data_IF_112021181461
#
_entry.id   IF_112021181461
#
_cell.length_a   1.000
_cell.length_b   1.000
_cell.length_c   1.000
_cell.angle_alpha   90.00
_cell.angle_beta   90.00
_cell.angle_gamma   90.00
#
_symmetry.space_group_name_H-M   'P 1'
#
loop_
_entity.id
_entity.type
_entity.pdbx_description
1 polymer ?
#
# COMPACT_ATOMS: atom_id res chain seq x y z
N UNK A 1 -41.76 4.02 -12.90
CA UNK A 1 -41.61 4.99 -12.12
C UNK A 1 -40.06 5.25 -12.25
N UNK A 2 -39.55 6.32 -12.79
CA UNK A 2 -38.28 6.48 -12.88
C UNK A 2 -37.83 6.54 -11.29
N UNK A 3 -36.49 5.72 -11.38
CA UNK A 3 -35.70 6.28 -9.75
C UNK A 3 -35.04 7.23 -10.06
N UNK A 4 -34.70 8.24 -9.33
CA UNK A 4 -34.28 9.48 -9.37
C UNK A 4 -32.86 8.88 -9.34
N UNK A 5 -32.18 9.64 -10.00
CA UNK A 5 -30.57 9.32 -9.79
C UNK A 5 -29.70 9.46 -8.66
N UNK A 6 -28.84 8.95 -7.98
CA UNK A 6 -28.37 8.61 -6.71
C UNK A 6 -28.10 10.37 -6.48
N UNK A 7 -28.28 10.43 -5.26
CA UNK A 7 -28.78 11.80 -4.18
C UNK A 7 -26.86 11.93 -3.92
N UNK A 8 -26.13 13.17 -4.68
CA UNK A 8 -24.97 13.40 -4.95
C UNK A 8 -25.04 14.34 -3.25
N UNK A 9 -25.96 14.65 -2.73
CA UNK A 9 -25.80 15.57 -1.71
C UNK A 9 -25.14 15.92 -0.63
N UNK A 10 -24.94 14.27 -0.14
CA UNK A 10 -23.68 14.01 0.85
C UNK A 10 -21.96 14.37 0.32
N UNK A 11 -21.59 13.61 -1.07
CA UNK A 11 -21.03 14.32 -1.09
C UNK A 11 -20.30 15.32 -1.98
N UNK A 12 -21.65 16.43 -2.27
CA UNK A 12 -21.52 17.80 -2.59
C UNK A 12 -21.23 18.66 -0.88
N UNK A 13 -21.76 18.58 -0.18
CA UNK A 13 -21.64 18.60 1.34
C UNK A 13 -19.70 18.33 1.95
N UNK A 14 -19.50 16.94 1.62
CA UNK A 14 -18.31 16.71 1.67
C UNK A 14 -17.35 17.64 1.18
N UNK A 15 -17.45 17.79 -0.01
CA UNK A 15 -16.58 18.74 -1.00
C UNK A 15 -16.95 20.36 -0.74
N UNK A 16 -17.92 20.76 -1.00
CA UNK A 16 -17.69 22.22 -0.06
C UNK A 16 -17.37 22.18 1.39
N UNK A 17 -16.90 21.81 2.15
CA UNK A 17 -16.45 21.55 3.46
C UNK A 17 -17.35 21.70 4.78
N UNK A 18 -18.57 21.36 4.65
CA UNK A 18 -20.12 21.32 5.39
C UNK A 18 -19.30 20.41 6.67
N UNK A 19 -19.65 21.08 7.66
CA UNK A 19 -19.32 20.56 9.34
C UNK A 19 -19.94 19.20 9.67
N UNK A 20 -19.37 18.27 10.57
CA UNK A 20 -20.08 16.99 10.82
C UNK A 20 -21.37 17.70 10.78
N UNK A 21 -22.29 17.88 11.73
CA UNK A 21 -23.61 17.95 12.06
C UNK A 21 -24.26 18.37 10.59
N UNK A 22 -23.69 18.86 9.69
CA UNK A 22 -24.30 19.43 8.78
C UNK A 22 -24.44 17.86 8.01
N UNK A 23 -23.13 17.33 8.08
CA UNK A 23 -23.17 15.95 7.23
C UNK A 23 -23.72 14.71 8.02
N UNK A 24 -24.60 14.75 8.78
CA UNK A 24 -25.14 14.03 10.03
C UNK A 24 -26.40 13.87 9.31
N UNK A 25 -26.87 15.23 8.92
CA UNK A 25 -28.40 15.58 8.52
C UNK A 25 -28.60 14.61 7.03
N UNK A 26 -28.04 14.95 6.61
CA UNK A 26 -28.20 14.31 4.98
C UNK A 26 -27.58 12.80 5.28
N UNK A 27 -28.45 12.54 4.51
CA UNK A 27 -28.42 10.40 4.52
C UNK A 27 -27.29 9.92 3.69
N UNK A 28 -27.38 8.65 4.04
CA UNK A 28 -26.49 7.79 3.64
C UNK A 28 -27.18 7.86 1.66
N UNK A 29 -26.36 7.76 0.90
CA UNK A 29 -27.06 7.37 -0.96
C UNK A 29 -27.57 5.40 -0.49
N UNK A 30 -28.71 5.09 -1.10
CA UNK A 30 -28.75 4.00 -1.08
C UNK A 30 -27.91 3.00 -2.09
N UNK A 31 -27.08 3.94 -2.97
CA UNK A 31 -26.49 3.43 -4.40
C UNK A 31 -25.22 4.39 -4.21
N UNK A 32 -23.82 3.99 -4.52
CA UNK A 32 -22.95 4.75 -5.06
C UNK A 32 -21.90 4.45 -5.88
N UNK A 33 -21.04 5.14 -6.86
CA UNK A 33 -20.08 4.58 -7.42
C UNK A 33 -18.64 4.35 -6.86
N UNK A 34 -18.49 2.66 -7.28
CA UNK A 34 -16.96 2.08 -7.37
C UNK A 34 -16.60 1.08 -8.50
N UNK A 35 -15.18 1.09 -8.38
CA UNK A 35 -14.50 0.03 -9.24
C UNK A 35 -14.42 -1.08 -8.75
N UNK A 36 -15.26 -2.39 -9.25
CA UNK A 36 -15.08 -3.65 -8.72
C UNK A 36 -15.14 -4.87 -9.53
N UNK A 37 -14.82 -5.89 -9.46
CA UNK A 37 -14.51 -7.35 -10.60
C UNK A 37 -16.20 -8.02 -9.60
N UNK A 38 -16.17 -8.75 -10.97
CA UNK A 38 -17.39 -9.40 -10.71
C UNK A 38 -17.03 -11.41 -10.74
N UNK A 39 -18.01 -11.73 -9.89
CA UNK A 39 -17.53 -13.24 -9.70
C UNK A 39 -17.88 -14.52 -10.90
N UNK A 40 -18.95 -13.31 -11.85
CA UNK A 40 -19.41 -14.50 -13.12
C UNK A 40 -18.19 -14.23 -13.84
N UNK A 41 -17.24 -13.38 -13.83
CA UNK A 41 -15.56 -12.82 -14.57
C UNK A 41 -14.52 -13.98 -14.16
N UNK A 42 -15.04 -14.87 -13.09
CA UNK A 42 -13.77 -15.24 -12.34
C UNK A 42 -13.58 -16.72 -13.66
N UNK A 43 -12.15 -16.68 -14.34
CA UNK A 43 -11.83 -17.77 -15.30
C UNK A 43 -11.82 -16.68 -16.72
N UNK A 44 -12.77 -15.66 -16.44
CA UNK A 44 -11.67 -14.71 -17.89
C UNK A 44 -10.45 -14.97 -18.58
N UNK A 45 -9.39 -15.10 -18.21
CA UNK A 45 -8.38 -15.30 -18.31
C UNK A 45 -7.34 -16.11 -18.45
N UNK A 46 -7.94 -17.75 -17.98
CA UNK A 46 -7.78 -19.04 -18.22
C UNK A 46 -7.03 -19.41 -19.41
N UNK A 47 -5.78 -19.70 -19.96
CA UNK A 47 -4.85 -19.95 -20.74
C UNK A 47 -4.30 -18.22 -21.27
N UNK A 48 -4.20 -17.34 -20.51
CA UNK A 48 -4.04 -15.91 -21.50
C UNK A 48 -2.44 -15.53 -20.62
N UNK A 49 -1.64 -15.60 -21.63
CA UNK A 49 -0.34 -14.64 -20.87
C UNK A 49 -0.41 -13.42 -20.69
N UNK A 50 -1.30 -12.49 -21.03
CA UNK A 50 -1.77 -11.23 -20.40
C UNK A 50 -2.93 -10.69 -20.34
N UNK A 51 -3.17 -10.95 -18.54
CA UNK A 51 -4.10 -10.64 -17.95
C UNK A 51 -4.89 -9.58 -18.17
N UNK A 52 -4.87 -8.54 -18.80
CA UNK A 52 -5.10 -6.98 -18.88
C UNK A 52 -6.52 -7.01 -17.89
N UNK A 53 -6.07 -6.11 -17.04
CA UNK A 53 -6.95 -5.73 -15.58
C UNK A 53 -8.53 -5.18 -16.45
N UNK A 54 -8.12 -4.19 -17.36
CA UNK A 54 -9.14 -2.99 -17.80
C UNK A 54 -10.50 -4.22 -18.24
N UNK A 55 -10.32 -5.52 -18.55
CA UNK A 55 -11.40 -6.23 -18.68
C UNK A 55 -12.23 -6.60 -17.49
N UNK A 56 -11.75 -7.06 -16.53
CA UNK A 56 -12.27 -7.31 -15.55
C UNK A 56 -13.02 -6.00 -14.44
N UNK A 57 -11.85 -5.42 -14.43
CA UNK A 57 -12.45 -4.26 -13.81
C UNK A 57 -13.43 -3.09 -13.94
N UNK A 58 -14.63 -2.82 -12.81
CA UNK A 58 -15.83 -2.50 -13.75
C UNK A 58 -15.67 -0.93 -12.76
N UNK A 59 -16.25 -0.13 -13.59
CA UNK A 59 -16.80 1.10 -12.58
C UNK A 59 -18.19 1.45 -12.74
N UNK A 60 -18.72 1.45 -11.81
CA UNK A 60 -20.46 1.23 -11.78
C UNK A 60 -20.68 1.74 -10.35
N UNK A 61 -22.64 1.42 -10.65
CA UNK A 61 -22.72 1.78 -8.74
C UNK A 61 -23.31 0.31 -8.42
N UNK A 62 -23.14 0.43 -6.97
CA UNK A 62 -23.05 -0.77 -5.98
C UNK A 62 -23.85 -0.19 -4.67
N UNK A 63 -24.45 -1.20 -4.12
CA UNK A 63 -25.16 -0.51 -2.96
C UNK A 63 -24.49 -0.51 -1.75
N UNK A 64 -25.05 0.37 -0.95
CA UNK A 64 -24.59 0.73 0.04
C UNK A 64 -24.62 -0.34 1.34
N UNK A 65 -23.88 -1.00 1.94
CA UNK A 65 -23.41 -1.81 2.74
C UNK A 65 -24.35 -1.53 4.56
N UNK A 66 -25.35 -2.22 4.84
CA UNK A 66 -25.74 -2.02 6.03
C UNK A 66 -24.25 -1.46 6.57
N UNK A 67 -24.14 -0.80 7.82
CA UNK A 67 -22.52 -0.42 9.09
C UNK A 67 -22.79 -1.11 9.91
N UNK A 68 -21.61 -2.09 10.40
CA UNK A 68 -21.64 -2.39 11.99
C UNK A 68 -21.15 -2.10 12.92
N UNK A 69 -20.96 -1.79 13.96
CA UNK A 69 -21.30 -1.28 15.17
C UNK A 69 -19.93 -0.21 15.32
N UNK A 70 -18.64 -0.92 15.00
CA UNK A 70 -17.43 -0.76 15.15
C UNK A 70 -16.73 -0.38 13.89
N UNK A 71 -17.54 -0.02 12.63
CA UNK A 71 -17.20 0.30 11.61
C UNK A 71 -17.57 2.11 11.42
N UNK A 72 -17.17 2.96 10.10
CA UNK A 72 -17.35 4.01 10.18
C UNK A 72 -17.62 3.88 7.97
N UNK A 73 -18.75 4.53 7.52
CA UNK A 73 -18.39 5.11 6.51
C UNK A 73 -17.47 6.04 6.34
N UNK A 74 -17.04 6.19 5.17
CA UNK A 74 -15.89 7.14 5.02
C UNK A 74 -16.26 7.79 3.33
N UNK A 75 -16.56 8.76 3.08
CA UNK A 75 -16.23 9.41 1.76
C UNK A 75 -15.28 9.86 1.33
N UNK A 76 -14.94 8.41 0.38
CA UNK A 76 -13.48 8.69 -0.07
C UNK A 76 -12.74 9.61 -0.90
N UNK A 77 -11.94 10.67 -0.58
CA UNK A 77 -11.96 11.86 -1.41
C UNK A 77 -10.49 11.00 -2.64
N UNK A 78 -9.88 10.25 -2.55
CA UNK A 78 -9.28 9.59 -3.34
C UNK A 78 -8.64 8.05 -2.69
N UNK A 79 -8.20 7.20 -3.44
CA UNK A 79 -8.02 5.81 -3.34
C UNK A 79 -5.93 5.58 -3.51
N UNK A 80 -5.80 4.77 -3.75
CA UNK A 80 -4.75 4.24 -3.90
C UNK A 80 -4.47 2.91 -5.05
N UNK A 81 -3.90 2.52 -5.93
CA UNK A 81 -3.74 1.42 -6.44
C UNK A 81 -2.91 0.78 -5.98
N UNK A 82 -1.99 -0.57 -5.55
CA UNK A 82 -1.39 -1.42 -5.14
C UNK A 82 -1.30 -2.54 -5.71
N UNK A 83 -0.33 -3.90 -5.68
CA UNK A 83 -0.31 -5.16 -6.30
C UNK A 83 -1.10 -5.76 -5.73
N UNK A 84 -2.20 -5.55 -4.57
CA UNK A 84 -3.17 -6.08 -4.04
C UNK A 84 -4.12 -6.27 -5.05
N UNK A 85 -5.05 -5.29 -5.84
CA UNK A 85 -5.42 -4.53 -6.38
C UNK A 85 -5.65 -4.85 -7.79
N UNK A 86 -4.00 -5.35 -8.05
CA UNK A 86 -3.36 -6.01 -9.72
C UNK A 86 -4.00 -7.62 -9.34
N UNK A 87 -3.92 -8.24 -8.51
CA UNK A 87 -4.43 -9.52 -8.14
C UNK A 87 -5.23 -9.90 -8.17
N UNK A 88 -6.02 -8.98 -7.64
CA UNK A 88 -7.63 -9.15 -7.82
C UNK A 88 -8.28 -8.89 -8.64
N UNK A 89 -8.23 -8.27 -9.62
CA UNK A 89 -8.13 -7.73 -10.74
C UNK A 89 -7.89 -8.84 -11.66
N UNK A 90 -6.76 -9.87 -11.57
CA UNK A 90 -7.06 -10.66 -12.20
C UNK A 90 -7.21 -11.74 -11.97
N UNK A 91 -7.46 -11.87 -10.75
CA UNK A 91 -7.97 -13.27 -10.02
C UNK A 91 -7.03 -14.25 -9.75
N UNK A 92 -5.80 -13.53 -9.20
CA UNK A 92 -4.75 -14.62 -9.24
C UNK A 92 -4.31 -13.88 -7.56
N UNK A 93 -3.02 -15.19 -6.45
CA UNK A 93 -3.13 -16.32 -7.44
C UNK A 93 -4.54 -17.31 -6.99
N UNK A 94 -5.24 -16.96 -6.03
CA UNK A 94 -6.68 -17.29 -6.14
C UNK A 94 -7.60 -16.09 -6.04
N UNK A 95 -8.79 -16.37 -6.78
CA UNK A 95 -9.76 -15.34 -6.63
C UNK A 95 -10.37 -14.59 -5.52
N UNK A 96 -10.22 -13.19 -5.11
CA UNK A 96 -10.76 -12.71 -4.35
C UNK A 96 -11.97 -13.23 -3.40
N UNK A 97 -13.09 -13.73 -4.22
CA UNK A 97 -14.17 -13.88 -4.63
C UNK A 97 -14.24 -15.04 -3.03
N UNK A 98 -13.00 -15.86 -3.53
CA UNK A 98 -12.72 -17.20 -2.55
C UNK A 98 -12.39 -16.77 -0.79
N UNK A 99 -11.91 -16.05 -0.77
CA UNK A 99 -11.55 -14.95 0.53
C UNK A 99 -13.22 -14.71 1.14
N UNK A 100 -13.78 -14.10 0.57
CA UNK A 100 -14.97 -13.26 0.51
C UNK A 100 -16.12 -14.33 1.38
N UNK A 101 -16.13 -15.43 0.60
CA UNK A 101 -17.57 -16.45 0.50
C UNK A 101 -16.97 -17.04 2.16
N UNK A 102 -15.30 -17.36 2.42
CA UNK A 102 -14.79 -17.55 3.55
C UNK A 102 -15.07 -17.20 4.99
N UNK A 103 -15.12 -15.27 4.63
CA UNK A 103 -15.25 -14.07 5.20
C UNK A 103 -17.03 -14.41 6.23
N UNK A 104 -17.52 -14.22 4.78
CA UNK A 104 -18.76 -14.30 4.43
C UNK A 104 -19.74 -15.18 5.41
N UNK A 105 -18.82 -16.67 5.65
CA UNK A 105 -19.48 -17.54 7.03
C UNK A 105 -19.37 -17.41 8.28
N UNK A 106 -18.80 -16.00 8.33
CA UNK A 106 -17.88 -15.75 10.02
C UNK A 106 -19.36 -14.68 10.28
N UNK A 107 -19.99 -14.52 11.16
CA UNK A 107 -20.60 -13.69 11.81
C UNK A 107 -21.69 -13.23 11.30
N UNK A 108 -23.02 -12.41 11.63
CA UNK A 108 -23.58 -11.59 10.86
C UNK A 108 -22.75 -10.49 9.86
N UNK A 109 -22.10 -9.58 10.04
CA UNK A 109 -21.39 -8.68 9.99
C UNK A 109 -20.60 -9.37 8.40
N UNK A 110 -19.77 -10.33 8.38
CA UNK A 110 -18.76 -10.78 8.01
C UNK A 110 -19.64 -11.23 6.52
N UNK A 111 -21.16 -11.59 6.74
CA UNK A 111 -22.15 -11.89 5.52
C UNK A 111 -22.17 -11.11 4.69
N UNK A 112 -22.30 -9.62 4.65
CA UNK A 112 -22.25 -8.70 3.66
C UNK A 112 -21.35 -8.71 3.04
N UNK A 113 -20.12 -9.26 3.14
CA UNK A 113 -18.96 -9.22 2.41
C UNK A 113 -19.04 -10.19 0.95
N UNK A 114 -19.64 -11.05 1.27
CA UNK A 114 -19.87 -12.20 0.30
C UNK A 114 -20.93 -12.18 -0.79
N UNK A 115 -20.87 -10.68 -1.75
CA UNK A 115 -21.32 -9.93 -2.66
C UNK A 115 -20.94 -11.09 -3.86
N UNK A 116 -21.58 -11.03 -5.24
CA UNK A 116 -21.16 -11.11 -6.80
C UNK A 116 -20.69 -9.95 -7.57
N UNK A 117 -20.26 -9.14 -6.86
CA UNK A 117 -19.17 -7.93 -6.95
C UNK A 117 -18.45 -7.86 -5.45
N UNK A 118 -16.70 -7.47 -6.14
CA UNK A 118 -15.82 -7.03 -4.89
C UNK A 118 -14.97 -5.59 -5.14
N UNK A 119 -15.74 -4.81 -4.63
CA UNK A 119 -15.30 -3.02 -4.28
C UNK A 119 -14.10 -3.41 -4.02
N UNK A 120 -12.44 -2.68 -5.00
CA UNK A 120 -11.40 -3.07 -4.31
C UNK A 120 -10.84 -1.93 -3.77
N UNK A 121 -9.61 -1.68 -3.67
CA UNK A 121 -8.52 -0.85 -2.73
C UNK A 121 -8.23 -1.06 -1.06
N UNK A 122 -7.30 -1.07 -1.17
CA UNK A 122 -6.52 -0.88 0.11
C UNK A 122 -5.80 0.21 0.64
N UNK A 123 -5.65 1.36 0.35
CA UNK A 123 -5.36 3.30 0.81
C UNK A 123 -6.72 3.58 0.02
N UNK A 124 -6.68 5.08 1.38
CA UNK A 124 -7.27 6.37 0.39
C UNK A 124 -7.43 7.21 1.60
N UNK A 125 -7.84 8.28 1.20
CA UNK A 125 -8.03 9.44 2.35
C UNK A 125 -9.63 10.03 1.84
N UNK A 126 -10.02 9.97 2.85
CA UNK A 126 -11.57 10.77 3.20
C UNK A 126 -12.04 11.58 4.03
N UNK A 127 -13.54 11.22 4.16
CA UNK A 127 -13.99 12.24 5.55
C UNK A 127 -15.12 11.12 5.81
N UNK A 128 -14.53 10.94 7.50
CA UNK A 128 -15.84 10.15 7.99
C UNK A 128 -17.43 10.98 7.89
N UNK A 129 -18.23 9.94 7.61
CA UNK A 129 -19.96 10.61 6.79
C UNK A 129 -20.81 9.96 7.51
N UNK A 130 -20.30 8.84 8.42
CA UNK A 130 -20.94 7.83 9.16
C UNK A 130 -20.38 6.99 10.19
N UNK A 131 -20.88 6.69 11.40
CA UNK A 131 -20.03 6.19 12.29
C UNK A 131 -21.17 5.08 13.26
N UNK A 132 -20.83 3.66 13.35
CA UNK A 132 -21.58 2.50 14.23
C UNK A 132 -21.47 3.26 15.68
N UNK A 133 -22.21 2.29 15.98
CA UNK A 133 -22.95 2.64 17.56
C UNK A 133 -22.06 2.32 18.45
N UNK A 134 -20.92 1.79 17.90
CA UNK A 134 -19.51 0.88 18.95
C UNK A 134 -18.37 2.21 18.85
N UNK A 135 -18.51 3.03 18.07
CA UNK A 135 -17.61 3.84 17.38
C UNK A 135 -17.30 4.99 18.56
N UNK A 136 -15.94 4.99 19.13
CA UNK A 136 -15.45 5.77 20.36
C UNK A 136 -14.37 7.27 19.33
N UNK A 137 -13.90 7.04 18.78
CA UNK A 137 -12.40 7.43 18.85
C UNK A 137 -12.22 8.33 17.47
N UNK A 138 -14.01 8.35 16.88
CA UNK A 138 -14.15 8.99 15.36
C UNK A 138 -15.56 9.52 15.36
N UNK A 139 -15.49 10.76 14.76
CA UNK A 139 -16.54 11.84 14.76
C UNK A 139 -16.88 11.98 13.31
N UNK A 140 -18.56 12.18 12.28
CA UNK A 140 -18.45 12.41 11.23
C UNK A 140 -17.91 13.87 11.22
N UNK A 141 -17.23 13.86 9.91
CA UNK A 141 -16.53 15.35 9.90
C UNK A 141 -14.83 14.77 9.41
N UNK A 142 -14.33 14.01 10.84
CA UNK A 142 -13.43 13.68 10.88
C UNK A 142 -12.36 13.58 9.32
N UNK A 143 -11.18 14.00 9.06
CA UNK A 143 -10.42 13.85 7.75
C UNK A 143 -9.43 12.68 8.06
N UNK A 144 -9.34 11.45 7.58
CA UNK A 144 -8.59 10.56 7.92
C UNK A 144 -7.77 10.20 6.54
N UNK A 145 -6.40 8.93 6.81
CA UNK A 145 -6.36 8.23 5.93
C UNK A 145 -6.74 6.39 5.44
N UNK A 146 -6.64 5.84 5.41
CA UNK A 146 -6.80 4.74 5.27
C UNK A 146 -6.11 3.23 5.67
N UNK A 147 -6.11 2.51 6.80
CA UNK A 147 -5.25 1.44 6.68
C UNK A 147 -6.13 -0.18 6.06
N UNK A 148 -4.96 -0.81 5.42
CA UNK A 148 -5.95 -2.38 4.72
C UNK A 148 -5.81 -3.24 6.24
N UNK A 149 -5.41 -2.95 7.39
CA UNK A 149 -4.71 -4.00 8.53
C UNK A 149 -6.30 -4.08 8.88
N UNK A 150 -7.26 -5.49 8.78
CA UNK A 150 -8.08 -5.62 9.33
C UNK A 150 -8.36 -6.75 9.93
N UNK A 151 -8.55 -6.22 11.39
CA UNK A 151 -8.13 -6.91 12.56
C UNK A 151 -9.36 -7.03 13.47
N UNK A 152 -10.01 -7.89 14.06
CA UNK A 152 -10.72 -8.43 14.83
C UNK A 152 -10.54 -7.90 16.56
N UNK A 153 -10.38 -7.36 17.17
CA UNK A 153 -10.30 -6.33 18.70
C UNK A 153 -10.46 -7.94 19.86
N UNK A 154 -11.59 -8.49 19.31
CA UNK A 154 -11.79 -9.69 20.02
C UNK A 154 -11.36 -10.75 19.77
N UNK A 155 -10.33 -10.95 18.95
CA UNK A 155 -9.00 -12.37 18.78
C UNK A 155 -7.93 -12.01 19.70
N UNK A 156 -7.81 -13.06 20.44
CA UNK A 156 -6.55 -12.42 21.52
C UNK A 156 -5.10 -12.36 21.37
N UNK A 157 -5.33 -12.74 20.10
CA UNK A 157 -3.50 -12.64 18.74
C UNK A 157 -3.28 -10.96 18.64
N UNK A 158 -4.45 -10.23 18.77
CA UNK A 158 -4.45 -8.51 18.39
C UNK A 158 -3.58 -7.77 19.40
N UNK A 159 -3.96 -8.69 20.52
CA UNK A 159 -3.22 -7.71 22.15
C UNK A 159 -1.57 -7.94 21.93
N UNK A 160 -1.13 -8.46 21.32
CA UNK A 160 0.51 -8.77 21.50
C UNK A 160 1.01 -8.19 20.11
N UNK A 161 -0.06 -8.50 18.88
CA UNK A 161 0.47 -7.70 18.10
C UNK A 161 -0.85 -8.05 16.47
N UNK A 162 -1.37 -7.05 16.29
CA UNK A 162 -2.40 -7.09 15.15
C UNK A 162 -2.52 -7.84 14.29
N UNK A 163 -1.07 -8.14 13.58
CA UNK A 163 -0.76 -8.83 12.40
C UNK A 163 -0.70 -10.53 12.93
N UNK A 164 -0.99 -10.62 14.18
CA UNK A 164 -0.86 -12.35 14.55
C UNK A 164 -2.13 -12.63 14.94
N UNK A 165 -3.39 -11.81 14.94
CA UNK A 165 -4.61 -12.12 14.94
C UNK A 165 -5.05 -12.77 13.92
N UNK A 166 -5.58 -14.22 14.01
CA UNK A 166 -6.31 -15.06 13.03
C UNK A 166 -7.40 -14.71 12.34
N UNK A 167 -7.88 -13.62 12.48
CA UNK A 167 -8.88 -13.20 11.93
C UNK A 167 -8.54 -11.80 10.95
N UNK A 168 -6.89 -11.34 10.55
CA UNK A 168 -6.60 -10.63 10.30
C UNK A 168 -6.45 -10.68 8.70
N UNK A 169 -7.26 -9.92 8.22
CA UNK A 169 -7.97 -9.50 6.58
C UNK A 169 -6.79 -8.56 6.13
N UNK A 170 -6.67 -8.12 4.94
CA UNK A 170 -6.30 -7.19 4.11
C UNK A 170 -7.49 -6.80 3.40
N UNK A 171 -7.64 -5.10 3.51
CA UNK A 171 -9.28 -4.75 3.56
C UNK A 171 -9.23 -4.34 1.60
N UNK A 172 -10.22 -4.53 1.32
CA UNK A 172 -10.36 -4.12 0.13
C UNK A 172 -9.40 -5.03 -0.97
N UNK A 173 -9.47 -6.30 -0.06
CA UNK A 173 -8.89 -7.69 -1.10
C UNK A 173 -9.70 -8.90 -0.20
N UNK A 174 -9.36 -9.35 1.05
CA UNK A 174 -9.78 -10.02 1.65
C UNK A 174 -11.03 -10.10 2.04
N UNK A 175 -11.62 -8.49 2.49
CA UNK A 175 -12.86 -8.06 2.86
C UNK A 175 -13.46 -7.26 1.89
N UNK A 176 -14.72 -6.95 0.74
CA UNK A 176 -15.62 -6.42 0.17
C UNK A 176 -15.14 -4.51 0.65
N UNK A 177 -15.79 -4.01 0.15
CA UNK A 177 -15.92 -2.80 0.56
C UNK A 177 -14.92 -1.64 0.67
N UNK A 178 -13.84 -1.98 -0.65
CA UNK A 178 -12.63 -1.30 -0.54
C UNK A 178 -12.63 0.35 -0.71
N UNK A 179 -11.39 0.83 -0.83
CA UNK A 179 -11.68 2.66 -1.02
C UNK A 179 -11.74 2.97 -2.63
N UNK A 180 -11.81 2.33 -3.01
CA UNK A 180 -12.04 2.44 -4.99
C UNK A 180 -13.49 2.53 -5.09
N UNK A 181 -14.39 4.01 -5.06
CA UNK A 181 -15.11 4.21 -4.77
C UNK A 181 -15.88 5.36 -3.91
N UNK A 182 -16.33 6.07 -4.34
CA UNK A 182 -17.13 7.33 -3.96
C UNK A 182 -17.11 7.37 -1.91
N UNK A 183 -17.57 5.96 -1.76
CA UNK A 183 -17.47 5.78 -0.31
C UNK A 183 -17.33 4.34 0.10
N UNK A 184 -16.71 3.92 1.30
CA UNK A 184 -16.02 2.69 1.81
C UNK A 184 -16.53 2.51 3.06
N UNK A 185 -16.05 1.41 3.16
CA UNK A 185 -16.55 0.88 5.07
C UNK A 185 -15.59 0.29 5.13
N UNK A 186 -15.03 0.87 6.79
CA UNK A 186 -14.11 0.45 7.54
C UNK A 186 -14.42 0.36 8.61
N UNK A 187 -13.36 -0.87 9.70
CA UNK A 187 -13.08 -0.46 10.74
C UNK A 187 -13.07 1.03 11.43
N UNK A 188 -12.99 1.18 12.52
CA UNK A 188 -12.74 2.10 13.42
C UNK A 188 -11.39 2.09 13.72
N UNK A 189 -10.57 0.87 13.66
CA UNK A 189 -8.86 0.61 13.90
C UNK A 189 -8.40 0.55 12.57
N UNK A 190 -9.13 0.77 11.58
CA UNK A 190 -8.51 1.88 10.26
C UNK A 190 -8.30 3.10 9.98
N UNK A 191 -8.69 3.72 10.65
CA UNK A 191 -8.32 5.54 10.47
C UNK A 191 -7.48 5.60 11.06
N UNK A 192 -6.79 6.97 10.69
CA UNK A 192 -5.96 7.09 10.71
C UNK A 192 -5.87 9.00 10.76
N UNK A 193 -5.73 9.66 11.39
CA UNK A 193 -5.71 11.26 11.24
C UNK A 193 -4.91 11.31 9.81
N UNK A 194 -5.77 11.79 8.90
CA UNK A 194 -4.91 12.82 7.56
C UNK A 194 -3.76 13.84 8.06
N UNK A 195 -2.78 13.78 7.55
CA UNK A 195 -1.77 14.62 7.26
C UNK A 195 -2.46 16.07 7.00
N UNK A 196 -2.29 16.80 7.90
CA UNK A 196 -2.98 18.36 7.17
C UNK A 196 -2.32 19.01 6.04
N UNK A 197 -1.09 18.79 5.77
CA UNK A 197 -0.41 19.68 4.87
C UNK A 197 -0.40 19.23 3.14
N UNK A 198 -0.70 17.68 3.42
CA UNK A 198 -1.10 17.26 2.18
C UNK A 198 -2.35 17.64 1.53
N UNK A 199 -2.14 17.07 0.37
CA UNK A 199 -3.42 16.78 -0.75
C UNK A 199 -3.96 15.45 -0.59
N UNK A 200 -5.54 15.42 -0.62
CA UNK A 200 -6.35 14.01 -0.63
C UNK A 200 -5.37 12.85 -1.31
N UNK A 201 -4.71 12.94 -2.46
CA UNK A 201 -4.28 11.88 -3.34
C UNK A 201 -2.70 11.64 -2.96
N UNK A 202 -2.29 13.02 -2.40
CA UNK A 202 -1.19 12.64 -1.81
C UNK A 202 -1.27 11.58 -0.36
N UNK A 203 -2.05 12.14 0.61
CA UNK A 203 -2.63 11.46 1.95
C UNK A 203 -2.75 10.06 1.42
N UNK A 204 -3.79 9.76 0.70
CA UNK A 204 -4.35 8.64 0.68
C UNK A 204 -3.46 7.50 -0.17
N UNK A 205 -2.25 7.94 -0.74
CA UNK A 205 -1.36 7.22 -1.60
C UNK A 205 -0.34 6.31 -0.76
N UNK A 206 -0.02 6.85 0.69
CA UNK A 206 0.98 6.62 1.13
C UNK A 206 0.74 4.96 2.63
N UNK A 207 -0.66 4.89 3.21
CA UNK A 207 -0.60 4.14 4.21
C UNK A 207 0.02 2.66 3.96
N UNK A 208 -0.62 1.81 2.76
CA UNK A 208 -0.33 0.06 2.56
C UNK A 208 1.70 0.70 2.66
N UNK A 209 1.59 1.05 1.71
CA UNK A 209 3.47 0.81 1.63
C UNK A 209 4.22 1.55 2.59
N UNK A 210 4.08 2.87 2.98
CA UNK A 210 4.67 3.26 3.81
C UNK A 210 5.33 2.48 5.35
N UNK A 211 3.94 2.32 5.78
CA UNK A 211 3.77 1.46 7.23
C UNK A 211 4.34 -0.06 6.94
N UNK A 212 4.11 -1.14 5.73
CA UNK A 212 4.69 -2.07 5.56
C UNK A 212 6.23 -1.74 5.37
N UNK A 213 6.71 -0.55 4.40
CA UNK A 213 8.28 -0.86 4.63
C UNK A 213 8.68 -0.15 6.17
N UNK A 214 7.60 0.59 6.74
CA UNK A 214 8.00 1.12 8.36
C UNK A 214 7.91 -0.37 9.33
N UNK A 215 7.43 -1.27 9.42
CA UNK A 215 7.09 -2.39 9.80
C UNK A 215 8.62 -3.49 9.82
N UNK A 216 8.51 -3.25 8.34
CA UNK A 216 9.71 -4.26 7.94
C UNK A 216 11.37 -3.73 8.52
N UNK A 217 11.19 -2.13 8.51
CA UNK A 217 12.68 -1.83 8.98
C UNK A 217 12.73 -0.98 10.00
N UNK A 218 11.80 -0.48 10.70
CA UNK A 218 11.89 0.29 11.94
C UNK A 218 11.18 -0.03 13.29
N UNK A 219 9.64 -0.82 12.69
CA UNK A 219 9.15 -1.25 13.50
C UNK A 219 9.72 -2.71 14.40
N UNK A 220 9.10 -2.75 15.60
CA UNK A 220 9.93 -3.84 16.76
C UNK A 220 9.59 -5.22 15.87
N UNK A 221 8.95 -5.89 14.87
CA UNK A 221 8.57 -6.62 14.40
C UNK A 221 9.13 -7.09 13.45
N UNK A 222 9.90 -6.24 12.69
CA UNK A 222 10.84 -6.65 11.60
C UNK A 222 12.26 -6.42 11.83
N UNK A 223 12.91 -5.89 10.74
CA UNK A 223 14.84 -6.01 10.82
C UNK A 223 15.14 -4.79 11.98
N UNK A 224 14.62 -4.19 12.86
CA UNK A 224 14.78 -2.51 13.59
C UNK A 224 16.29 -1.82 13.16
N UNK A 225 16.08 -1.32 12.33
CA UNK A 225 17.04 -0.86 11.99
C UNK A 225 17.91 -0.03 12.33
N UNK A 226 19.07 0.26 12.93
CA UNK A 226 20.09 1.60 13.92
C UNK A 226 20.40 2.55 12.89
N UNK A 227 20.77 3.70 13.29
CA UNK A 227 21.70 4.49 12.64
C UNK A 227 23.19 3.79 12.02
N UNK A 228 24.00 3.76 10.65
CA UNK A 228 24.94 3.21 10.54
C UNK A 228 24.53 1.93 9.58
N UNK A 229 23.60 1.43 9.50
CA UNK A 229 22.82 0.43 8.89
C UNK A 229 22.97 0.64 7.40
N UNK A 230 23.80 -0.58 6.55
CA UNK A 230 23.82 -0.36 5.32
C UNK A 230 22.41 -1.52 5.27
N UNK A 231 21.79 -0.66 4.17
CA UNK A 231 20.46 -1.54 4.06
C UNK A 231 20.25 -1.79 2.46
N UNK A 232 20.57 -2.89 1.52
CA UNK A 232 20.21 -2.70 0.57
C UNK A 232 18.48 -2.77 0.23
N UNK A 233 18.11 -2.10 -0.67
CA UNK A 233 16.71 -2.17 -1.06
C UNK A 233 16.57 -2.29 -2.71
N UNK A 234 15.84 -3.41 -2.45
CA UNK A 234 15.06 -3.97 -4.16
C UNK A 234 14.41 -2.98 -4.62
N UNK A 235 14.45 -2.72 -5.75
CA UNK A 235 13.02 -1.88 -6.42
C UNK A 235 12.76 -0.91 -5.86
N UNK A 236 14.18 -0.15 -5.45
CA UNK A 236 13.88 1.32 -4.62
C UNK A 236 13.17 2.08 -5.14
N UNK A 237 12.63 2.44 -6.56
CA UNK A 237 11.66 3.35 -7.32
C UNK A 237 9.97 3.31 -7.64
N UNK A 238 9.84 1.74 -6.50
CA UNK A 238 7.91 1.65 -6.49
C UNK A 238 7.85 1.87 -4.99
N UNK A 239 6.75 1.39 -5.16
CA UNK A 239 5.97 2.10 -3.63
C UNK A 239 6.50 1.69 -2.48
N UNK A 240 7.03 0.67 -2.27
CA UNK A 240 7.76 0.00 -0.91
C UNK A 240 9.25 0.50 -1.19
N UNK A 241 9.66 0.19 -1.82
CA UNK A 241 11.24 0.84 -1.77
C UNK A 241 11.67 1.92 -1.69
N UNK A 242 10.51 3.05 -2.53
CA UNK A 242 10.51 4.67 -2.07
C UNK A 242 10.67 5.20 -0.90
N UNK A 243 9.32 4.29 -0.15
CA UNK A 243 9.34 4.50 1.55
C UNK A 243 10.85 4.17 2.24
N UNK A 244 10.84 2.76 1.86
CA UNK A 244 12.09 2.04 2.13
C UNK A 244 13.28 3.13 2.36
N UNK A 245 13.83 3.88 1.02
CA UNK A 245 14.63 4.28 1.13
C UNK A 245 14.76 6.15 2.17
N UNK A 246 13.52 6.65 2.05
CA UNK A 246 13.38 7.39 3.29
C UNK A 246 13.17 7.20 4.32
N UNK A 247 12.77 5.64 4.82
CA UNK A 247 12.99 5.20 6.31
C UNK A 247 14.45 5.37 6.63
N UNK A 248 15.14 4.67 5.66
CA UNK A 248 16.83 4.29 5.73
C UNK A 248 17.31 5.25 6.03
N UNK A 249 17.34 6.20 5.39
CA UNK A 249 17.94 7.80 5.64
C UNK A 249 17.65 8.40 6.61
N UNK A 250 16.33 8.88 7.23
CA UNK A 250 15.58 9.54 8.04
C UNK A 250 16.05 8.76 9.90
N UNK A 251 16.18 7.43 9.34
CA UNK A 251 16.61 6.67 10.85
C UNK A 251 18.36 6.77 11.00
N UNK A 252 19.23 7.38 9.63
CA UNK A 252 20.53 7.60 9.68
C UNK A 252 20.78 6.41 9.63
N UNK A 253 20.44 5.54 8.91
CA UNK A 253 21.04 4.26 8.06
C UNK A 253 21.68 4.55 6.09
N UNK A 254 22.53 3.68 6.05
CA UNK A 254 22.86 4.07 4.48
C UNK A 254 22.16 3.08 3.48
N UNK A 255 21.44 3.87 2.62
CA UNK A 255 20.70 2.92 1.60
C UNK A 255 21.51 2.81 0.45
N UNK A 256 21.74 1.33 -0.29
CA UNK A 256 21.93 0.77 -1.21
C UNK A 256 20.85 0.61 -1.82
N UNK A 257 20.56 1.21 -2.96
CA UNK A 257 19.24 1.23 -3.57
C UNK A 257 19.66 0.39 -5.22
N UNK A 258 18.50 -0.74 -5.04
CA UNK A 258 18.76 -1.46 -6.64
C UNK A 258 17.68 -0.99 -7.58
N UNK A 259 18.09 -1.04 -9.09
CA UNK A 259 17.16 -0.16 -9.66
C UNK A 259 17.23 -0.86 -10.68
N UNK A 260 16.11 -0.72 -12.09
CA UNK A 260 16.40 -0.92 -13.52
C UNK A 260 16.84 -0.32 -14.61
N UNK A 261 16.68 0.72 -14.23
CA UNK A 261 17.25 2.00 -15.40
C UNK A 261 17.86 3.29 -15.03
N UNK A 262 18.45 4.05 -15.90
CA UNK A 262 19.19 5.45 -14.71
C UNK A 262 18.20 6.29 -15.19
N UNK A 263 17.03 6.28 -15.41
CA UNK A 263 15.96 7.27 -15.33
C UNK A 263 15.63 7.01 -13.81
N UNK A 264 15.35 5.49 -13.22
CA UNK A 264 15.21 5.60 -12.04
C UNK A 264 16.49 5.24 -10.81
N UNK A 265 17.69 5.27 -11.13
CA UNK A 265 18.63 5.60 -10.32
C UNK A 265 18.98 7.28 -10.22
N UNK A 266 18.49 8.16 -10.95
CA UNK A 266 18.44 9.46 -10.84
C UNK A 266 17.21 10.17 -9.28
N UNK A 267 16.31 9.76 -10.17
CA UNK A 267 14.93 9.77 -9.14
C UNK A 267 15.56 9.23 -7.71
N UNK A 268 16.01 8.43 -7.53
CA UNK A 268 16.41 7.44 -5.83
C UNK A 268 17.81 8.29 -5.76
N UNK A 269 18.59 9.19 -6.56
CA UNK A 269 19.71 9.84 -6.02
C UNK A 269 18.76 11.19 -5.71
N UNK A 270 18.15 11.83 -6.18
CA UNK A 270 16.98 12.97 -5.97
C UNK A 270 16.27 13.02 -5.13
N UNK A 271 16.11 11.38 -4.20
CA UNK A 271 15.86 11.55 -2.50
C UNK A 271 17.01 11.13 -1.86
N UNK A 272 17.99 11.54 -2.33
CA UNK A 272 19.66 11.92 -1.45
C UNK A 272 19.79 10.44 -1.21
N UNK A 273 19.46 9.10 -1.45
CA UNK A 273 20.42 7.65 -1.96
C UNK A 273 21.37 8.23 -2.68
N UNK A 274 22.52 8.40 -2.13
CA UNK A 274 23.94 8.22 -3.17
C UNK A 274 24.61 6.90 -3.58
N UNK A 275 23.93 5.83 -2.95
CA UNK A 275 24.91 4.84 -3.36
C UNK A 275 23.25 3.70 -4.18
N UNK A 276 23.31 3.69 -5.43
CA UNK A 276 22.48 3.03 -6.32
C UNK A 276 23.58 2.22 -7.22
N UNK A 277 22.81 1.22 -7.09
CA UNK A 277 23.39 -0.01 -8.36
C UNK A 277 21.88 -0.41 -9.38
N UNK A 278 22.25 -0.12 -10.48
CA UNK A 278 21.42 -0.64 -12.03
C UNK A 278 21.72 -2.42 -11.92
N UNK A 279 20.84 -2.87 -12.06
CA UNK A 279 21.10 -4.42 -11.58
C UNK A 279 21.61 -4.99 -13.30
N UNK A 280 20.97 -4.47 -14.41
CA UNK A 280 21.05 -4.62 -15.46
C UNK A 280 22.37 -4.43 -15.88
N UNK A 281 23.43 -3.31 -14.97
CA UNK A 281 25.20 -3.24 -14.87
C UNK A 281 25.94 -4.04 -14.88
N UNK A 282 25.33 -5.41 -13.91
CA UNK A 282 25.96 -6.30 -13.32
C UNK A 282 26.38 -7.56 -14.89
N UNK A 283 25.99 -7.51 -15.35
CA UNK A 283 26.38 -8.29 -16.65
C UNK A 283 26.16 -9.56 -16.52
N UNK A 284 25.12 -10.17 -15.91
CA UNK A 284 24.72 -11.40 -15.32
C UNK A 284 23.91 -12.17 -16.62
N UNK A 285 24.15 -11.55 -17.86
CA UNK A 285 23.19 -12.24 -18.77
C UNK A 285 21.88 -12.60 -18.70
N UNK A 286 21.20 -13.43 -19.68
CA UNK A 286 19.72 -13.55 -19.79
C UNK A 286 19.35 -14.34 -18.17
N UNK A 287 19.80 -14.93 -17.84
CA UNK A 287 19.81 -15.41 -15.99
C UNK A 287 19.75 -14.37 -14.96
N UNK A 288 20.26 -13.08 -15.32
CA UNK A 288 19.79 -11.88 -14.21
C UNK A 288 20.44 -12.30 -13.05
N UNK A 289 19.38 -12.10 -11.87
CA UNK A 289 19.94 -12.11 -10.34
C UNK A 289 19.77 -14.07 -10.15
N UNK A 290 19.50 -14.46 -10.99
CA UNK A 290 19.34 -16.10 -10.74
C UNK A 290 20.46 -17.14 -11.03
N UNK A 291 21.83 -15.89 -11.37
CA UNK A 291 22.90 -16.48 -12.27
C UNK A 291 23.55 -16.75 -10.41
N UNK A 292 24.42 -17.58 -10.91
CA UNK A 292 25.42 -18.07 -9.65
C UNK A 292 26.36 -17.50 -8.75
N UNK A 293 26.76 -16.54 -10.07
CA UNK A 293 28.10 -15.42 -9.58
C UNK A 293 27.20 -14.10 -9.04
N UNK A 294 25.51 -13.87 -9.39
CA UNK A 294 24.78 -12.64 -9.17
C UNK A 294 25.51 -12.41 -7.45
N UNK A 295 25.29 -12.95 -6.33
CA UNK A 295 25.14 -12.54 -5.15
C UNK A 295 26.90 -12.56 -5.14
N UNK A 296 27.73 -12.91 -5.69
CA UNK A 296 29.28 -12.11 -5.60
C UNK A 296 29.48 -10.73 -6.48
N UNK A 297 29.27 -10.98 -7.88
CA UNK A 297 29.06 -9.74 -8.21
C UNK A 297 28.16 -8.39 -7.62
N UNK A 298 27.14 -8.83 -7.30
CA UNK A 298 26.20 -7.39 -6.42
C UNK A 298 26.76 -7.57 -5.10
N UNK A 299 27.36 -8.19 -4.06
CA UNK A 299 28.09 -8.03 -2.83
C UNK A 299 29.74 -7.53 -3.71
N UNK A 300 30.28 -7.18 -4.43
CA UNK A 300 31.45 -6.22 -4.95
C UNK A 300 30.49 -5.12 -5.34
N UNK A 301 29.95 -4.85 -6.32
CA UNK A 301 29.09 -3.64 -6.31
C UNK A 301 28.74 -2.89 -4.86
N UNK A 302 28.27 -3.92 -4.13
CA UNK A 302 27.88 -3.05 -2.73
C UNK A 302 29.30 -2.65 -2.25
N UNK A 303 30.01 -3.73 -1.56
CA UNK A 303 30.80 -3.40 -0.81
C UNK A 303 32.31 -1.84 -1.78
N UNK A 304 32.35 -2.10 -3.04
CA UNK A 304 32.21 -0.32 -3.68
C UNK A 304 31.69 0.65 -3.14
N UNK A 305 30.71 0.59 -2.69
CA UNK A 305 29.94 2.09 -3.02
C UNK A 305 29.74 2.52 -1.37
N UNK A 306 30.12 1.24 -0.59
CA UNK A 306 29.85 1.49 1.44
C UNK A 306 30.58 0.94 1.75
N UNK A 307 31.89 -0.06 1.23
CA UNK A 307 32.69 -0.67 2.01
C UNK A 307 32.62 -1.60 2.86
N UNK A 308 31.18 -2.46 3.04
CA UNK A 308 30.77 -3.28 3.57
C UNK A 308 29.53 -4.02 2.65
N UNK A 309 29.36 -5.05 3.64
CA UNK A 309 28.11 -6.01 3.41
C UNK A 309 26.53 -5.34 3.68
N UNK A 310 25.44 -5.19 3.43
CA UNK A 310 24.58 -4.68 4.59
C UNK A 310 24.21 -5.72 5.52
N UNK A 311 23.48 -4.79 6.54
CA UNK A 311 23.50 -5.03 7.86
C UNK A 311 21.90 -5.87 7.58
N UNK A 312 21.03 -5.05 7.11
CA UNK A 312 19.55 -5.27 6.53
C UNK A 312 19.77 -5.55 4.59
N UNK A 313 18.38 -6.52 4.51
CA UNK A 313 18.41 -6.29 2.86
C UNK A 313 16.52 -6.76 3.22
N UNK A 314 16.16 -5.43 2.42
CA UNK A 314 14.87 -5.50 2.52
C UNK A 314 14.21 -6.00 1.06
N UNK A 315 13.65 -6.91 1.07
CA UNK A 315 12.86 -7.70 0.11
C UNK A 315 11.32 -7.97 0.17
N UNK A 316 11.11 -7.95 -1.20
CA UNK A 316 9.76 -8.23 -1.80
C UNK A 316 9.61 -8.87 -3.09
N UNK A 317 10.54 -8.73 -3.64
CA UNK A 317 10.82 -9.14 -5.17
C UNK A 317 10.61 -10.81 -5.33
N UNK A 318 11.37 -11.35 -4.41
CA UNK A 318 11.27 -12.84 -4.12
C UNK A 318 12.25 -13.73 -4.62
N UNK A 319 11.45 -15.07 -5.64
CA UNK A 319 12.37 -15.67 -6.65
C UNK A 319 13.40 -15.31 -7.01
N UNK A 320 13.47 -14.32 -7.56
CA UNK A 320 14.74 -13.59 -8.82
C UNK A 320 15.96 -13.03 -7.63
N UNK A 321 15.37 -12.82 -7.00
CA UNK A 321 16.34 -11.77 -6.08
C UNK A 321 16.87 -12.28 -4.34
N UNK A 322 15.83 -13.62 -4.08
CA UNK A 322 16.06 -13.76 -2.59
C UNK A 322 17.30 -14.51 -2.18
N UNK A 323 18.07 -15.19 -2.87
CA UNK A 323 19.27 -16.27 -3.13
C UNK A 323 20.27 -14.99 -3.29
N UNK A 324 20.39 -13.98 -4.37
CA UNK A 324 21.02 -12.94 -3.87
C UNK A 324 21.38 -12.03 -2.36
N UNK A 325 20.33 -11.68 -2.06
CA UNK A 325 19.54 -11.19 -1.00
C UNK A 325 20.34 -12.33 0.49
N UNK A 326 19.89 -13.40 0.20
CA UNK A 326 20.54 -14.49 1.49
C UNK A 326 22.03 -14.66 0.79
N UNK A 327 22.68 -13.95 0.23
CA UNK A 327 24.19 -14.25 0.04
C UNK A 327 24.79 -13.09 0.34
N UNK A 328 24.83 -11.73 0.10
CA UNK A 328 25.14 -10.40 0.52
C UNK A 328 25.04 -9.99 1.53
N UNK A 329 23.98 -10.65 2.40
CA UNK A 329 23.72 -10.04 4.03
C UNK A 329 25.30 -10.35 4.58
N UNK A 330 25.49 -9.28 5.48
CA UNK A 330 26.64 -9.60 6.40
C UNK A 330 25.99 -10.33 7.45
N UNK A 331 27.38 -11.06 7.89
CA UNK A 331 26.93 -12.26 8.89
C UNK A 331 26.42 -11.28 10.29
N UNK A 332 25.32 -11.82 11.03
CA UNK A 332 24.27 -11.57 11.78
C UNK A 332 23.60 -10.79 10.86
N UNK A 333 23.12 -10.54 9.42
CA UNK A 333 22.24 -9.92 9.13
C UNK A 333 21.13 -10.50 8.30
N UNK A 334 19.74 -9.04 8.11
CA UNK A 334 18.47 -9.41 8.34
C UNK A 334 18.03 -9.66 6.83
N UNK A 335 17.52 -10.22 6.32
CA UNK A 335 16.64 -10.41 5.26
C UNK A 335 15.04 -10.63 5.77
N UNK A 336 14.60 -9.14 5.57
CA UNK A 336 13.22 -8.88 5.95
C UNK A 336 12.08 -9.00 5.10
N UNK A 337 11.59 -9.71 4.21
CA UNK A 337 10.81 -9.88 3.27
C UNK A 337 9.10 -9.80 3.52
N UNK A 338 8.77 -9.09 2.50
CA UNK A 338 6.68 -9.62 2.49
C UNK A 338 5.85 -9.14 1.43
N UNK A 339 6.87 -9.77 0.27
CA UNK A 339 6.19 -10.29 -0.86
C UNK A 339 7.01 -10.61 -1.82
N UNK A 340 6.56 -11.17 -2.88
CA UNK A 340 7.26 -12.25 -4.33
C UNK A 340 6.88 -11.85 -5.27
N UNK A 341 7.21 -10.74 -5.53
CA UNK A 341 6.91 -10.24 -7.17
C UNK A 341 6.80 -11.15 -8.74
N UNK A 342 7.84 -11.85 -8.23
CA UNK A 342 8.43 -12.45 -9.34
C UNK A 342 8.48 -13.65 -9.32
N UNK A 343 8.01 -14.39 -7.98
CA UNK A 343 7.61 -15.78 -7.76
C UNK A 343 7.85 -15.80 -6.27
N UNK A 344 6.81 -16.84 -5.76
CA UNK A 344 6.89 -17.14 -4.00
C UNK A 344 7.79 -18.03 -4.12
N UNK A 345 8.32 -19.16 -4.79
CA UNK A 345 9.26 -20.16 -4.49
C UNK A 345 10.28 -19.92 -4.33
N UNK A 346 10.95 -19.20 -2.89
CA UNK A 346 12.17 -18.86 -3.00
C UNK A 346 13.48 -20.07 -3.14
N UNK A 347 14.32 -20.02 -3.82
CA UNK A 347 15.68 -20.91 -3.29
C UNK A 347 16.87 -19.63 -3.06
N UNK A 348 17.29 -20.90 -2.37
CA UNK A 348 18.69 -19.94 -1.71
C UNK A 348 19.90 -21.14 -0.84
N UNK A 349 21.15 -20.82 -0.90
CA UNK A 349 21.73 -21.70 -0.25
C UNK A 349 22.26 -21.23 0.96
N UNK A 350 21.67 -22.68 1.50
CA UNK A 350 21.17 -22.42 3.48
C UNK A 350 22.22 -22.13 3.68
N UNK A 351 23.77 -23.16 3.20
CA UNK A 351 25.11 -22.29 3.52
C UNK A 351 25.42 -20.92 4.04
N UNK A 352 25.11 -20.12 3.50
CA UNK A 352 25.35 -18.78 4.25
C UNK A 352 24.44 -17.97 4.73
N UNK A 353 23.00 -18.62 5.22
CA UNK A 353 22.21 -18.63 6.08
C UNK A 353 22.98 -19.00 7.27
N UNK A 354 22.64 -20.17 7.52
CA UNK A 354 23.34 -20.64 8.91
C UNK A 354 24.81 -20.49 9.63
N UNK A 355 25.79 -20.87 8.56
CA UNK A 355 27.54 -20.11 8.60
C UNK A 355 27.94 -18.93 8.90
N UNK A 356 26.95 -18.23 8.44
CA UNK A 356 26.94 -17.07 8.94
C UNK A 356 25.84 -16.01 10.14
N UNK A 357 24.94 -16.97 10.54
CA UNK A 357 24.07 -16.30 11.50
C UNK A 357 23.02 -15.57 10.83
N UNK A 358 22.84 -15.42 10.04
CA UNK A 358 21.62 -14.60 9.23
C UNK A 358 20.57 -14.95 9.55
N UNK A 359 19.25 -13.93 9.28
CA UNK A 359 17.93 -14.26 9.67
C UNK A 359 17.05 -13.90 8.83
N UNK A 360 15.84 -14.76 8.14
CA UNK A 360 14.94 -14.20 7.58
C UNK A 360 13.55 -13.98 8.12
N UNK A 361 12.94 -12.39 8.14
CA UNK A 361 12.14 -12.49 9.19
C UNK A 361 11.16 -12.23 7.88
N UNK A 362 9.74 -12.96 8.17
CA UNK A 362 8.33 -12.69 7.25
C UNK A 362 8.06 -11.47 7.98
N UNK A 363 7.58 -10.83 7.62
CA UNK A 363 6.44 -9.37 7.91
C UNK A 363 5.41 -9.08 6.20
N UNK A 364 3.81 -8.67 7.44
CA UNK A 364 2.78 -8.61 6.76
C UNK A 364 2.64 -7.35 6.99
N UNK A 365 1.72 -6.73 5.71
CA UNK A 365 1.25 -5.45 6.76
C UNK A 365 1.87 -4.82 7.91
N UNK A 366 1.27 -4.11 8.85
CA UNK A 366 1.65 -3.44 10.00
C UNK A 366 0.57 -3.14 11.03
N UNK A 367 0.86 -3.60 12.29
CA UNK A 367 -0.39 -3.11 13.30
C UNK A 367 -1.04 -1.54 13.33
N UNK A 368 -2.01 -1.36 14.27
CA UNK A 368 -2.61 -0.08 13.82
C UNK A 368 -1.31 0.77 14.64
N UNK A 369 -0.85 0.57 15.48
CA UNK A 369 -0.11 1.47 16.06
C UNK A 369 1.51 2.25 15.29
N UNK A 370 1.85 0.73 14.02
CA UNK A 370 3.02 0.97 12.82
C UNK A 370 2.23 1.79 12.68
N UNK A 371 1.01 1.50 12.13
CA UNK A 371 0.49 3.34 11.05
C UNK A 371 0.69 3.91 11.58
N UNK A 372 -0.01 4.38 12.67
CA UNK A 372 -0.22 5.77 13.09
C UNK A 372 1.28 6.38 13.29
N UNK A 373 2.37 5.59 14.12
CA UNK A 373 3.93 6.10 14.00
C UNK A 373 4.42 6.37 12.48
N UNK A 374 3.84 5.61 11.29
CA UNK A 374 4.34 5.84 9.99
C UNK A 374 3.67 7.01 9.24
N UNK A 375 2.50 7.34 9.96
CA UNK A 375 1.51 8.86 9.71
C UNK A 375 2.09 9.72 10.08
N UNK A 376 2.83 9.38 11.52
CA UNK A 376 3.64 10.89 12.14
C UNK A 376 4.74 11.25 11.76
N UNK A 377 5.35 10.94 10.97
CA UNK A 377 6.59 10.60 10.08
C UNK A 377 6.15 11.20 8.77
N UNK A 378 4.74 10.97 8.29
CA UNK A 378 4.48 11.69 7.27
C UNK A 378 4.19 12.93 7.81
N UNK A 379 3.68 13.32 8.94
CA UNK A 379 2.89 14.37 9.25
C UNK A 379 3.56 15.02 9.72
N UNK A 380 4.92 14.89 10.34
CA UNK A 380 6.43 15.65 10.68
C UNK A 380 7.21 16.11 9.34
N UNK A 381 6.49 15.95 8.31
CA UNK A 381 7.53 15.99 7.42
C UNK A 381 8.87 15.64 6.85
N UNK A 382 9.01 14.13 7.93
CA UNK A 382 9.88 13.43 7.88
C UNK A 382 10.54 12.34 6.85
N UNK A 383 9.36 11.46 5.83
CA UNK A 383 8.79 11.22 4.93
C UNK A 383 7.75 11.82 4.41
N UNK A 384 7.95 11.68 2.61
CA UNK A 384 6.98 12.01 1.84
C UNK A 384 6.17 11.35 1.20
N UNK A 385 5.43 11.64 0.14
CA UNK A 385 4.45 11.27 -0.56
C UNK A 385 5.57 10.88 -1.16
N UNK A 386 5.19 9.08 -2.38
CA UNK A 386 6.24 9.15 -3.42
C UNK A 386 4.83 8.82 -4.77
N UNK A 387 4.03 9.59 -4.93
CA UNK A 387 2.87 9.91 -5.57
C UNK A 387 3.39 10.31 -6.88
N UNK A 388 2.97 9.87 -8.20
CA UNK A 388 3.61 9.95 -9.90
C UNK A 388 2.51 10.24 -10.36
N UNK A 389 1.36 9.60 -10.65
CA UNK A 389 0.58 9.58 -11.59
C UNK A 389 -0.92 9.91 -10.86
N UNK A 390 -1.76 10.90 -11.35
CA UNK A 390 -3.49 10.53 -10.16
C UNK A 390 -4.44 10.47 -12.15
N UNK A 391 -5.32 9.68 -11.34
CA UNK A 391 -6.02 9.18 -12.65
C UNK A 391 -8.16 9.21 -11.97
N UNK A 392 -8.26 9.83 -12.88
CA UNK A 392 -9.82 9.31 -12.13
C UNK A 392 -10.50 8.19 -12.33
N UNK A 393 -11.53 8.17 -11.15
CA UNK A 393 -12.66 6.55 -11.14
C UNK A 393 -12.44 6.11 -12.14
N UNK A 394 -13.00 6.94 -12.76
CA UNK A 394 -13.67 6.01 -14.45
C UNK A 394 -12.12 5.20 -14.89
N UNK A 395 -11.36 5.98 -14.89
CA UNK A 395 -10.01 5.05 -15.35
C UNK A 395 -9.40 4.21 -14.22
N UNK A 396 -9.77 3.98 -13.49
CA UNK A 396 -9.21 2.90 -12.43
C UNK A 396 -8.53 1.70 -13.04
N UNK A 397 -9.39 0.96 -14.20
CA UNK A 397 -8.56 0.27 -14.66
C UNK A 397 -7.34 0.47 -15.44
N UNK A 398 -7.23 1.67 -15.99
CA UNK A 398 -5.83 2.22 -16.80
C UNK A 398 -4.87 2.68 -15.64
N UNK A 399 -5.33 3.00 -14.36
CA UNK A 399 -4.39 3.09 -13.30
C UNK A 399 -3.89 2.00 -13.07
N UNK A 400 -4.74 0.62 -12.85
CA UNK A 400 -4.34 -0.57 -12.49
C UNK A 400 -3.46 -1.65 -13.50
N UNK A 401 -3.92 -1.11 -14.69
CA UNK A 401 -2.78 -1.45 -15.70
C UNK A 401 -1.50 -0.94 -15.91
N UNK A 402 -1.24 0.52 -15.19
CA UNK A 402 -0.29 1.06 -15.35
C UNK A 402 0.91 0.53 -14.05
N UNK A 403 -0.14 -0.18 -13.30
CA UNK A 403 0.52 -0.97 -11.77
C UNK A 403 0.77 -2.28 -12.34
N UNK A 404 0.16 -2.45 -13.13
CA UNK A 404 0.41 -4.03 -13.24
C UNK A 404 1.33 -4.77 -14.42
N UNK A 405 2.00 -3.11 -15.47
CA UNK A 405 3.04 -3.91 -16.23
C UNK A 405 4.07 -2.61 -15.57
N UNK A 406 4.08 -2.10 -14.86
CA UNK A 406 5.35 -1.44 -14.39
C UNK A 406 5.39 -0.45 -15.40
N UNK A 407 4.35 0.58 -15.14
CA UNK A 407 4.63 1.94 -16.15
C UNK A 407 4.31 2.82 -15.41
N UNK A 408 4.71 2.43 -13.91
CA UNK A 408 4.66 3.90 -12.59
C UNK A 408 6.04 3.53 -12.17
N UNK A 409 6.24 4.64 -11.14
CA UNK A 409 7.50 4.75 -10.17
C UNK A 409 6.36 5.25 -8.98
N UNK A 410 7.07 4.58 -7.74
CA UNK A 410 6.12 5.35 -6.67
C UNK A 410 4.86 4.81 -6.63
N UNK A 411 3.85 5.25 -6.40
CA UNK A 411 2.29 5.22 -6.16
C UNK A 411 1.67 6.39 -7.08
N UNK A 412 0.31 5.20 -7.37
CA UNK A 412 -0.63 6.00 -8.46
C UNK A 412 -1.89 6.07 -7.58
N UNK A 413 -2.19 7.42 -7.82
CA UNK A 413 -3.50 7.65 -7.03
C UNK A 413 -4.70 7.14 -8.11
N UNK A 414 -5.80 7.64 -7.67
CA UNK A 414 -7.29 7.55 -7.82
C UNK A 414 -7.80 8.60 -7.30
N UNK A 415 -8.69 9.49 -7.91
CA UNK A 415 -9.40 10.49 -7.39
C UNK A 415 -10.94 9.96 -7.45
N UNK A 416 -11.45 9.56 -6.21
CA UNK A 416 -12.52 8.99 -6.02
C UNK A 416 -13.87 10.36 -6.03
N UNK A 417 -14.50 10.90 -4.96
CA UNK A 417 -15.38 12.13 -4.65
C UNK A 417 -14.08 13.32 -4.92
N UNK A 418 -12.99 13.45 -5.20
CA UNK A 418 -12.39 14.65 -5.14
C UNK A 418 -12.29 14.99 -6.36
N UNK A 419 -12.57 16.21 -7.38
CA UNK A 419 -12.75 16.69 -8.23
C UNK A 419 -11.39 17.51 -9.14
N UNK A 420 -10.51 17.50 -8.02
CA UNK A 420 -9.03 17.49 -8.63
C UNK A 420 -8.25 17.31 -8.11
N UNK A 421 -6.74 17.12 -8.66
CA UNK A 421 -5.86 17.53 -7.58
C UNK A 421 -5.44 18.71 -6.82
N UNK A 422 -4.62 19.00 -6.08
CA UNK A 422 -4.38 20.04 -5.10
C UNK A 422 -5.40 19.66 -4.09
N UNK A 423 -6.62 19.25 -3.68
CA UNK A 423 -7.84 19.72 -2.84
C UNK A 423 -7.40 18.93 -1.76
N UNK A 424 -7.70 19.61 -0.42
CA UNK A 424 -7.40 18.50 0.75
C UNK A 424 -6.56 19.33 1.58
N UNK A 425 -5.74 20.00 1.70
CA UNK A 425 -4.69 20.74 2.27
C UNK A 425 -5.35 21.97 3.56
N UNK A 426 -5.13 21.46 4.48
CA UNK A 426 -5.83 22.31 5.68
C UNK A 426 -4.66 22.66 6.34
N UNK A 427 -2.86 22.57 6.18
CA UNK A 427 -1.94 23.03 6.71
C UNK A 427 -1.07 23.81 6.01
N UNK A 428 -1.77 24.75 4.87
CA UNK A 428 -0.49 25.22 3.87
C UNK A 428 0.74 26.01 4.39
N UNK A 429 0.94 26.18 5.59
CA UNK A 429 2.25 26.95 6.10
C UNK A 429 3.21 25.39 6.55
N UNK A 430 2.84 24.53 6.66
CA UNK A 430 3.97 23.51 6.88
C UNK A 430 3.72 22.67 5.58
N UNK A 431 3.26 22.97 4.59
CA UNK A 431 3.72 22.70 3.37
C UNK A 431 4.46 23.31 2.59
N UNK A 432 4.11 24.63 2.94
CA UNK A 432 5.07 25.27 2.00
C UNK A 432 6.70 25.14 2.89
N UNK A 433 6.40 24.69 4.19
CA UNK A 433 7.79 24.57 4.95
C UNK A 433 8.90 23.52 4.23
N UNK A 434 8.02 22.10 4.08
CA UNK A 434 8.37 20.86 3.42
C UNK A 434 9.14 21.46 2.17
N UNK A 435 8.22 22.08 1.22
CA UNK A 435 8.70 22.24 -0.02
C UNK A 435 7.44 21.45 -0.90
N UNK A 436 6.89 21.86 -1.81
CA UNK A 436 6.55 21.50 -3.19
C UNK A 436 7.46 20.34 -3.39
N UNK A 437 8.88 20.31 -3.75
CA UNK A 437 9.68 19.80 -4.55
C UNK A 437 10.36 18.66 -4.03
N UNK A 438 9.65 18.15 -2.84
CA UNK A 438 9.99 16.76 -2.01
C UNK A 438 8.86 16.10 -2.10
N UNK A 439 7.88 17.14 -1.59
CA UNK A 439 6.38 16.17 -1.93
C UNK A 439 5.74 15.95 -3.82
N UNK A 440 6.60 16.51 -4.73
CA UNK A 440 6.33 16.09 -5.77
C UNK A 440 7.26 15.89 -6.58
N UNK A 441 8.49 15.18 -6.09
CA UNK A 441 10.16 14.16 -6.09
C UNK A 441 9.69 13.12 -7.22
N UNK A 442 8.15 12.42 -7.13
CA UNK A 442 8.01 11.51 -8.32
C UNK A 442 6.53 11.92 -9.13
N UNK A 443 6.13 13.05 -9.51
CA UNK A 443 5.83 13.54 -10.23
C UNK A 443 6.43 14.28 -11.28
N UNK A 444 6.19 13.14 -12.61
CA UNK A 444 7.02 13.57 -14.22
C UNK A 444 5.90 12.85 -14.96
#
# INVERSE_FOLDING_TARGET
MAHPGPSHALLDAVRSGASGPELQEIDLPTRFRAAFTRKDEVGIFEGQTDKDVRRSLHVGEVEMPELAPDECVVAVMSAAINFNTVWSAIFEPVPTFAFLEKFGRQGWYGARHDLPHHILGSDGSGVVVRTGSGVKSWKVGDKVVLSPSYVDEEDHGSYDDGMMSESQLAWGFETNFGSLGEYCIVKANQLIRKPAHLTWEEAGSNTLCAATAYRMLVGSHGARMKQGDVVLIWGATGGLGSFATQLVRNGGGIPVAVVSSEEKAEIVRSQGCEHVINRNDLELGEQGLRHPKAGRMLGEAIRRLVGEDPGIVFEYLGRETFGASVYVAKRGGKIVTCGSSTGYRHEYDNRFLWMRLKSIIGSHGFNYHEAVETNRLIGLGMIHPTLSKVFPLDEAGDATRAVQTNQHIGKVAVLCAATGEGQGVDDPALRERIGEEKLNLYRR
#
